data_IF_982863324238
#
_entry.id   IF_982863324238
#
_cell.length_a   1.000
_cell.length_b   1.000
_cell.length_c   1.000
_cell.angle_alpha   90.00
_cell.angle_beta   90.00
_cell.angle_gamma   90.00
#
_symmetry.space_group_name_H-M   'P 1'
#
loop_
_entity.id
_entity.type
_entity.pdbx_description
1 polymer ?
#
# COMPACT_ATOMS: atom_id res chain seq x y z
N UNK A 1 12.28 -16.25 12.95
CA UNK A 1 12.51 -15.00 13.24
C UNK A 1 13.92 -14.54 12.28
N UNK A 2 14.49 -13.55 11.25
CA UNK A 2 14.98 -12.83 10.83
C UNK A 2 16.88 -12.91 11.46
N UNK A 3 17.73 -12.40 11.11
CA UNK A 3 19.18 -12.18 10.90
C UNK A 3 19.67 -11.09 10.50
N UNK A 4 20.83 -10.48 10.86
CA UNK A 4 20.87 -9.05 10.67
C UNK A 4 21.22 -9.26 9.16
N UNK A 5 21.95 -10.14 8.10
CA UNK A 5 21.95 -10.58 6.90
C UNK A 5 20.03 -10.46 5.75
N UNK A 6 20.09 -11.11 6.47
CA UNK A 6 18.46 -11.34 5.90
C UNK A 6 17.39 -9.69 6.00
N UNK A 7 17.59 -8.93 6.92
CA UNK A 7 16.92 -8.12 7.87
C UNK A 7 17.91 -6.65 6.41
N UNK A 8 18.83 -6.88 6.67
CA UNK A 8 19.87 -5.99 5.17
C UNK A 8 18.92 -5.99 4.03
N UNK A 9 18.68 -7.24 3.67
CA UNK A 9 18.35 -7.60 2.17
C UNK A 9 16.90 -7.14 1.67
N UNK A 10 16.20 -7.25 2.88
CA UNK A 10 14.48 -7.01 3.29
C UNK A 10 14.56 -5.17 2.67
N UNK A 11 15.45 -4.43 3.31
CA UNK A 11 15.79 -3.16 3.35
C UNK A 11 15.95 -2.93 1.91
N UNK A 12 16.99 -3.46 1.51
CA UNK A 12 17.50 -3.04 0.01
C UNK A 12 15.81 -3.54 -0.74
N UNK A 13 14.98 -4.46 -0.40
CA UNK A 13 13.92 -4.62 -1.67
C UNK A 13 12.98 -3.35 -0.95
N UNK A 14 13.13 -3.12 -0.11
CA UNK A 14 11.98 -2.00 0.82
C UNK A 14 12.64 -0.60 -0.24
N UNK A 15 13.80 -0.65 -0.48
CA UNK A 15 14.78 0.83 -1.37
C UNK A 15 14.06 0.96 -2.61
N UNK A 16 14.54 -0.35 -3.00
CA UNK A 16 14.20 -0.20 -4.73
C UNK A 16 12.63 -0.43 -4.72
N UNK A 17 11.30 -0.64 -4.50
CA UNK A 17 9.86 -0.38 -4.02
C UNK A 17 10.36 1.08 -3.95
N UNK A 18 10.22 1.58 -3.18
CA UNK A 18 10.43 3.27 -2.96
C UNK A 18 10.80 3.95 -4.03
N UNK A 19 12.14 3.47 -4.32
CA UNK A 19 12.81 3.91 -5.72
C UNK A 19 11.39 3.43 -6.88
N UNK A 20 11.44 2.79 -7.13
CA UNK A 20 10.00 2.48 -8.07
C UNK A 20 8.58 3.35 -8.05
N UNK A 21 8.33 3.42 -6.89
CA UNK A 21 6.82 4.07 -6.38
C UNK A 21 7.27 5.76 -6.42
N UNK A 22 8.42 6.13 -6.29
CA UNK A 22 8.76 7.61 -6.86
C UNK A 22 8.94 7.81 -8.02
N UNK A 23 9.90 7.21 -9.22
CA UNK A 23 9.45 6.69 -10.46
C UNK A 23 8.14 6.94 -10.91
N UNK A 24 7.22 6.14 -10.59
CA UNK A 24 6.18 5.74 -11.12
C UNK A 24 5.30 7.36 -10.89
N UNK A 25 5.18 7.67 -9.54
CA UNK A 25 4.77 8.85 -9.18
C UNK A 25 5.01 10.30 -9.76
N UNK A 26 6.00 10.09 -10.48
CA UNK A 26 6.94 10.92 -11.33
C UNK A 26 6.16 11.24 -12.88
N UNK A 27 5.87 10.11 -13.28
CA UNK A 27 5.24 9.88 -14.52
C UNK A 27 3.42 10.00 -14.96
N UNK A 28 3.11 9.24 -13.60
CA UNK A 28 1.85 9.46 -13.74
C UNK A 28 0.75 10.83 -13.44
N UNK A 29 -0.17 10.19 -14.77
CA UNK A 29 -0.59 11.69 -15.42
C UNK A 29 -2.15 11.24 -15.51
N UNK A 30 -3.14 11.89 -15.63
CA UNK A 30 -4.53 11.58 -16.11
C UNK A 30 -4.64 11.08 -17.28
N UNK A 31 -5.09 10.27 -17.94
CA UNK A 31 -5.72 9.29 -19.12
C UNK A 31 -4.42 8.05 -19.57
N UNK A 32 -3.08 8.07 -18.02
CA UNK A 32 -2.47 6.99 -17.94
C UNK A 32 -3.14 5.79 -17.79
N UNK A 33 -2.78 4.46 -18.37
CA UNK A 33 -3.24 3.44 -18.34
C UNK A 33 -2.83 2.58 -17.10
N UNK A 34 -3.96 1.89 -16.09
CA UNK A 34 -3.11 1.39 -15.22
C UNK A 34 -1.61 0.11 -15.01
N UNK A 35 -2.00 -0.48 -16.36
CA UNK A 35 -0.75 -1.11 -16.76
C UNK A 35 0.33 -0.40 -17.34
N UNK A 36 0.59 0.97 -17.76
CA UNK A 36 1.38 1.77 -17.84
C UNK A 36 2.20 2.22 -16.56
N UNK A 37 1.13 2.38 -15.83
CA UNK A 37 1.77 2.61 -13.96
C UNK A 37 2.74 1.79 -13.23
N UNK A 38 2.19 0.06 -13.78
CA UNK A 38 2.70 -0.87 -13.19
C UNK A 38 4.04 -1.35 -14.19
N UNK A 39 4.34 -0.89 -15.34
CA UNK A 39 5.64 -0.48 -16.11
C UNK A 39 6.54 0.25 -15.50
N UNK A 40 6.21 1.30 -14.90
CA UNK A 40 7.12 2.26 -14.90
C UNK A 40 7.70 2.04 -13.63
N UNK A 41 6.86 1.44 -12.50
CA UNK A 41 7.12 0.66 -11.45
C UNK A 41 8.34 -0.69 -12.01
N UNK A 42 7.87 -1.58 -12.64
CA UNK A 42 8.45 -2.51 -12.55
C UNK A 42 9.91 -2.26 -13.67
N UNK A 43 9.62 -1.16 -14.53
CA UNK A 43 10.73 -1.01 -15.26
C UNK A 43 12.33 -0.30 -14.20
N UNK A 44 11.50 0.43 -13.14
CA UNK A 44 12.43 1.34 -12.34
C UNK A 44 13.28 0.21 -11.25
N UNK A 45 12.53 -0.77 -10.67
CA UNK A 45 13.15 -1.53 -10.01
C UNK A 45 13.87 -2.74 -10.33
N UNK A 46 13.37 -3.11 -11.82
CA UNK A 46 14.73 -3.84 -12.12
C UNK A 46 15.62 -3.58 -12.92
N UNK A 47 15.59 -1.98 -13.46
CA UNK A 47 17.16 -1.07 -13.66
C UNK A 47 18.02 -1.05 -12.74
N UNK A 48 17.47 -0.70 -11.58
CA UNK A 48 18.27 -0.91 -10.28
C UNK A 48 18.98 -1.89 -9.49
N UNK A 49 18.40 -3.22 -10.21
CA UNK A 49 19.07 -4.46 -9.93
C UNK A 49 18.18 -5.49 -8.76
N UNK A 50 16.44 -5.10 -8.91
CA UNK A 50 16.02 -5.69 -8.66
C UNK A 50 16.22 -7.48 -9.06
N UNK A 51 15.47 -8.09 -8.60
CA UNK A 51 15.63 -10.05 -9.13
C UNK A 51 14.50 -9.85 -10.24
N UNK A 52 13.25 -9.03 -9.53
CA UNK A 52 11.98 -9.04 -10.39
C UNK A 52 10.71 -8.34 -9.12
N UNK A 53 9.57 -8.09 -9.70
CA UNK A 53 8.23 -7.78 -8.64
C UNK A 53 8.36 -9.09 -7.47
N UNK A 54 7.69 -8.82 -6.43
CA UNK A 54 7.95 -10.05 -5.48
C UNK A 54 6.57 -10.62 -5.40
N UNK A 55 5.44 -10.21 -6.13
CA UNK A 55 4.19 -10.87 -6.16
C UNK A 55 4.10 -9.75 -7.82
N UNK A 56 2.13 -9.92 -8.06
CA UNK A 56 2.23 -9.27 -9.33
C UNK A 56 1.74 -8.14 -8.84
N UNK A 57 1.94 -7.02 -9.67
CA UNK A 57 1.53 -5.34 -8.92
C UNK A 57 0.27 -5.66 -9.25
N UNK A 58 0.01 -4.36 -8.92
CA UNK A 58 -1.48 -3.96 -8.50
C UNK A 58 -1.25 -2.43 -8.57
N UNK A 59 -2.16 -2.41 -9.45
CA UNK A 59 -2.31 -0.86 -9.53
C UNK A 59 -3.87 -0.77 -10.12
N UNK A 60 -4.64 0.01 -8.95
CA UNK A 60 -6.36 -0.14 -8.84
C UNK A 60 -6.42 1.14 -9.33
N UNK A 61 -7.02 2.02 -10.56
CA UNK A 61 -7.78 3.24 -10.23
C UNK A 61 -9.59 3.73 -10.07
N UNK A 62 -9.59 4.44 -9.11
CA UNK A 62 -11.12 4.87 -9.11
C UNK A 62 -11.41 3.09 -8.31
N UNK A 63 -12.45 2.75 -8.81
CA UNK A 63 -13.46 1.63 -8.34
C UNK A 63 -12.71 0.30 -7.91
N UNK A 64 -11.71 0.30 -9.37
CA UNK A 64 -10.69 -0.94 -8.87
C UNK A 64 -9.79 -0.96 -7.84
N UNK A 65 -9.22 -0.11 -7.16
CA UNK A 65 -8.66 -0.08 -5.78
C UNK A 65 -9.36 -0.47 -5.10
N UNK A 66 -10.75 -0.66 -5.02
CA UNK A 66 -11.65 -1.26 -3.85
C UNK A 66 -11.53 -2.39 -3.68
N UNK A 67 -11.27 -3.35 -4.96
CA UNK A 67 -10.90 -4.97 -5.29
C UNK A 67 -9.60 -5.42 -4.93
N UNK A 68 -10.14 -6.13 -3.58
CA UNK A 68 -8.23 -6.92 -3.18
C UNK A 68 -7.59 -8.01 -4.60
N UNK A 69 -6.61 -7.86 -4.58
CA UNK A 69 -6.04 -8.57 -5.19
C UNK A 69 -6.13 -8.47 -6.91
N UNK A 70 -6.83 -6.81 -7.25
CA UNK A 70 -6.59 -6.31 -8.53
C UNK A 70 -5.26 -6.43 -9.09
N UNK A 71 -5.47 -7.46 -10.23
CA UNK A 71 -4.41 -7.62 -11.25
C UNK A 71 -4.39 -7.30 -12.31
N UNK A 72 -5.49 -6.99 -12.96
CA UNK A 72 -5.72 -6.96 -14.51
C UNK A 72 -5.36 -5.87 -15.24
N UNK A 73 -5.06 -4.47 -14.06
CA UNK A 73 -4.25 -3.65 -14.91
C UNK A 73 -4.67 -2.72 -15.80
N UNK A 74 -5.88 -3.22 -16.18
CA UNK A 74 -6.62 -2.30 -18.02
C UNK A 74 -7.02 -1.30 -18.00
N UNK A 75 -7.33 -0.43 -16.64
CA UNK A 75 -8.29 0.80 -16.96
C UNK A 75 -7.59 2.02 -17.23
N UNK A 76 -8.20 2.94 -17.40
CA UNK A 76 -7.81 4.66 -17.45
C UNK A 76 -7.57 4.92 -15.89
N UNK A 77 -6.64 5.59 -15.75
CA UNK A 77 -6.14 6.16 -14.33
C UNK A 77 -6.85 7.31 -14.85
N UNK A 78 -8.26 8.13 -14.30
CA UNK A 78 -9.15 8.98 -14.82
C UNK A 78 -8.65 10.25 -13.77
N UNK A 79 -8.69 11.58 -14.30
CA UNK A 79 -8.92 12.68 -13.60
C UNK A 79 -9.78 12.50 -12.51
N UNK A 80 -9.27 13.16 -11.36
CA UNK A 80 -9.95 13.49 -10.07
C UNK A 80 -10.11 11.60 -9.42
N UNK A 81 -9.56 10.53 -9.71
CA UNK A 81 -9.43 9.52 -8.76
C UNK A 81 -8.47 9.29 -8.28
N UNK A 82 -8.29 8.67 -7.77
CA UNK A 82 -7.27 7.36 -6.75
C UNK A 82 -6.80 6.30 -7.36
N UNK A 83 -5.55 6.16 -7.44
CA UNK A 83 -4.86 5.22 -8.01
C UNK A 83 -4.12 4.89 -6.33
N UNK A 84 -4.41 3.50 -6.33
CA UNK A 84 -3.68 2.44 -5.24
C UNK A 84 -3.20 1.49 -6.28
N UNK A 85 -1.82 1.96 -5.54
CA UNK A 85 -1.01 0.67 -5.47
C UNK A 85 -0.40 -0.27 -5.08
N UNK A 86 -0.18 -1.71 -5.10
CA UNK A 86 0.18 -2.75 -4.16
C UNK A 86 1.37 -3.18 -4.87
N UNK A 87 2.53 -3.20 -4.41
CA UNK A 87 3.76 -3.45 -5.46
C UNK A 87 4.75 -3.65 -4.53
N UNK A 88 5.56 -4.62 -4.52
CA UNK A 88 7.29 -4.73 -3.92
C UNK A 88 7.99 -5.09 -4.74
N UNK A 89 8.96 -5.05 -4.84
CA UNK A 89 10.09 -5.76 -5.48
C UNK A 89 11.14 -6.51 -4.41
N UNK A 90 11.75 -7.64 -5.29
CA UNK A 90 12.05 -8.97 -4.88
C UNK A 90 13.69 -8.43 -4.94
N UNK A 91 14.66 -8.88 -4.16
CA UNK A 91 16.26 -8.64 -4.20
C UNK A 91 16.99 -9.55 -3.25
N UNK A 92 17.72 -10.43 -3.99
CA UNK A 92 18.58 -11.33 -3.53
C UNK A 92 17.52 -12.21 -2.91
N UNK A 93 16.63 -12.73 -3.52
CA UNK A 93 15.26 -13.74 -3.09
C UNK A 93 14.52 -13.13 -2.09
N UNK A 94 14.63 -12.12 -1.20
CA UNK A 94 13.81 -11.12 -0.27
C UNK A 94 12.72 -10.44 -0.51
N UNK A 95 11.40 -10.43 -0.33
CA UNK A 95 10.51 -9.67 -1.10
C UNK A 95 9.81 -8.31 -0.26
N UNK A 96 9.70 -7.35 -0.54
CA UNK A 96 9.10 -6.06 -0.23
C UNK A 96 7.85 -6.26 -0.15
N UNK A 97 6.93 -5.40 0.05
CA UNK A 97 5.43 -5.23 0.11
C UNK A 97 5.09 -3.63 1.06
N UNK A 98 4.71 -2.94 -0.36
CA UNK A 98 4.34 -1.47 0.07
C UNK A 98 3.04 -1.17 -1.03
N UNK A 99 2.20 -1.24 0.13
CA UNK A 99 0.55 -0.23 -0.54
C UNK A 99 0.38 1.32 -0.37
N UNK A 100 0.30 1.68 -1.13
CA UNK A 100 -0.05 3.64 -1.39
C UNK A 100 -0.85 3.52 -2.17
N UNK A 101 -1.46 5.20 -1.54
CA UNK A 101 -2.61 5.10 -2.82
C UNK A 101 -2.31 7.35 -2.99
N UNK A 102 -2.75 6.91 -3.98
CA UNK A 102 -2.25 8.48 -4.69
C UNK A 102 -3.45 9.07 -5.61
N UNK A 103 -3.51 10.56 -5.80
CA UNK A 103 -4.79 11.24 -6.50
C UNK A 103 -3.54 11.26 -7.81
N UNK A 104 -4.01 10.82 -9.06
CA UNK A 104 -3.76 10.86 -10.00
C UNK A 104 -3.50 11.83 -11.03
N UNK A 105 -4.31 13.05 -10.75
CA UNK A 105 -3.81 14.45 -10.93
C UNK A 105 -3.01 15.28 -9.96
N UNK A 106 -2.09 14.59 -9.23
CA UNK A 106 -1.48 14.81 -7.81
C UNK A 106 -1.92 15.67 -6.58
N UNK A 107 -3.37 15.99 -6.95
CA UNK A 107 -4.29 16.26 -6.05
C UNK A 107 -5.44 15.80 -5.28
N UNK A 108 -5.74 15.91 -4.18
CA UNK A 108 -6.65 14.85 -3.03
C UNK A 108 -7.92 15.80 -3.50
N UNK A 109 -9.01 15.63 -3.38
CA UNK A 109 -10.66 16.08 -3.57
C UNK A 109 -10.60 16.59 -1.68
N UNK A 110 -11.57 17.38 -1.22
CA UNK A 110 -11.81 17.44 -0.34
C UNK A 110 -11.92 15.90 0.66
N UNK A 111 -13.09 15.35 -0.21
CA UNK A 111 -13.30 13.74 0.70
C UNK A 111 -12.48 12.68 0.47
N UNK A 112 -11.78 13.10 -0.09
CA UNK A 112 -10.12 11.86 -0.75
C UNK A 112 -9.36 12.21 0.38
N UNK A 113 -8.94 13.60 0.56
CA UNK A 113 -8.16 13.77 1.64
C UNK A 113 -8.63 13.17 3.18
N UNK A 114 -9.95 13.86 3.63
CA UNK A 114 -10.72 13.37 4.52
C UNK A 114 -10.45 11.76 4.83
N UNK A 115 -10.73 11.16 4.14
CA UNK A 115 -10.46 9.73 4.14
C UNK A 115 -9.16 9.43 3.85
N UNK A 116 -8.14 9.92 3.38
CA UNK A 116 -6.42 9.42 3.34
C UNK A 116 -5.71 9.76 4.57
N UNK A 117 -6.40 10.70 4.76
CA UNK A 117 -5.95 11.55 6.51
C UNK A 117 -6.37 10.39 7.71
N UNK A 118 -7.12 9.77 7.80
CA UNK A 118 -7.24 8.78 8.50
C UNK A 118 -7.12 7.46 8.37
N UNK A 119 -6.42 7.14 7.02
CA UNK A 119 -6.00 6.10 7.01
C UNK A 119 -4.19 6.15 7.28
N UNK A 120 -4.03 7.34 7.34
CA UNK A 120 -2.75 7.55 7.43
C UNK A 120 -2.55 8.00 8.85
N UNK A 121 -3.31 8.21 9.80
CA UNK A 121 -3.01 8.42 11.10
C UNK A 121 -3.43 7.03 11.56
N UNK A 122 -3.73 6.32 10.71
CA UNK A 122 -3.66 4.46 11.69
C UNK A 122 -2.65 3.99 11.26
N UNK A 123 -2.20 4.12 9.89
CA UNK A 123 -0.59 3.70 9.25
C UNK A 123 0.42 3.98 10.50
N UNK A 124 0.20 5.33 10.64
CA UNK A 124 1.56 6.11 11.78
C UNK A 124 1.08 5.65 12.81
N UNK A 125 0.32 5.37 13.74
CA UNK A 125 -0.42 4.84 15.12
C UNK A 125 0.50 3.38 15.24
N UNK A 126 0.16 2.15 14.06
CA UNK A 126 0.03 1.23 14.07
C UNK A 126 2.04 1.37 13.77
N UNK A 127 2.81 2.16 13.23
CA UNK A 127 3.85 2.02 13.13
C UNK A 127 4.68 2.53 14.28
N UNK A 128 3.65 3.24 14.91
CA UNK A 128 4.62 3.64 16.41
C UNK A 128 4.66 2.90 17.59
N UNK A 129 3.47 2.05 17.40
CA UNK A 129 2.91 1.23 18.79
C UNK A 129 3.51 -0.50 18.79
N UNK A 130 3.90 -0.75 17.28
CA UNK A 130 4.74 -1.83 16.94
C UNK A 130 6.05 -2.09 17.99
N UNK A 131 6.14 -2.80 18.52
CA UNK A 131 7.40 -3.58 19.23
C UNK A 131 7.48 -4.80 19.31
N UNK A 132 8.51 -5.61 19.56
CA UNK A 132 8.84 -6.84 19.97
C UNK A 132 8.06 -7.51 21.27
N UNK A 133 7.34 -8.87 20.79
CA UNK A 133 6.35 -9.45 21.65
C UNK A 133 5.27 -8.65 21.43
N UNK A 134 4.53 -8.33 20.45
CA UNK A 134 3.12 -7.89 19.86
C UNK A 134 2.64 -8.59 19.05
N UNK A 135 1.77 -8.96 19.16
CA UNK A 135 0.76 -9.80 18.38
C UNK A 135 0.83 -8.86 16.75
N UNK A 136 0.05 -9.42 15.96
CA UNK A 136 -0.26 -8.92 14.73
C UNK A 136 -2.00 -8.84 14.91
N UNK A 137 -2.35 -9.00 15.86
CA UNK A 137 -3.96 -9.29 16.41
C UNK A 137 -3.73 -7.67 16.99
N UNK A 138 -2.86 -7.92 18.07
CA UNK A 138 -2.79 -5.96 18.72
C UNK A 138 -2.84 -4.80 18.32
N UNK A 139 -1.83 -5.50 16.85
CA UNK A 139 -1.72 -4.31 16.26
C UNK A 139 -2.66 -3.96 15.21
N UNK A 140 -3.65 -4.83 15.09
CA UNK A 140 -4.92 -4.67 14.03
C UNK A 140 -5.91 -4.25 15.43
N UNK A 141 -5.86 -4.09 16.43
CA UNK A 141 -6.90 -3.63 17.30
C UNK A 141 -6.33 -2.17 17.30
N UNK A 142 -5.37 -1.47 17.47
CA UNK A 142 -4.46 -0.35 17.32
C UNK A 142 -5.34 -0.09 15.64
N UNK A 143 -5.27 -0.15 14.96
CA UNK A 143 -5.36 0.20 13.27
C UNK A 143 -6.92 0.10 13.30
N UNK A 144 -8.15 -0.74 13.88
CA UNK A 144 -9.56 -0.89 14.10
C UNK A 144 -9.75 0.55 14.53
N UNK A 145 -9.12 0.88 15.73
CA UNK A 145 -9.74 1.79 16.83
C UNK A 145 -9.62 3.12 15.75
N UNK A 146 -8.34 3.92 15.73
CA UNK A 146 -8.32 4.99 14.70
C UNK A 146 -9.06 5.04 13.10
N UNK A 147 -9.22 3.77 13.16
CA UNK A 147 -10.14 3.95 11.49
C UNK A 147 -11.40 4.26 12.10
N UNK A 148 -12.04 3.60 13.21
CA UNK A 148 -13.02 3.76 13.88
C UNK A 148 -13.87 4.81 14.07
N UNK A 149 -12.82 5.85 15.20
CA UNK A 149 -12.65 7.28 15.02
C UNK A 149 -12.90 7.86 14.25
N UNK A 150 -12.17 8.19 13.05
CA UNK A 150 -12.45 7.95 12.32
C UNK A 150 -13.46 8.51 10.70
N UNK A 151 -14.15 7.31 11.18
CA UNK A 151 -15.17 6.99 10.47
C UNK A 151 -16.07 7.12 11.17
N UNK A 152 -16.23 7.22 12.11
CA UNK A 152 -17.82 8.10 13.48
C UNK A 152 -17.65 9.82 12.77
N UNK A 153 -16.32 10.35 12.88
CA UNK A 153 -16.56 11.99 12.35
C UNK A 153 -16.73 11.74 11.42
N UNK A 154 -16.47 11.19 10.38
CA UNK A 154 -17.11 11.45 8.61
C UNK A 154 -18.71 10.77 8.82
N UNK A 155 -19.30 10.23 9.57
CA UNK A 155 -20.51 10.24 9.84
C UNK A 155 -20.51 8.59 8.92
N UNK A 156 -19.57 8.01 8.92
CA UNK A 156 -19.44 6.71 8.07
C UNK A 156 -20.11 5.42 8.42
N UNK A 157 -20.08 5.86 9.82
CA UNK A 157 -20.43 4.80 10.55
C UNK A 157 -20.88 5.35 12.24
N UNK A 158 -21.75 4.84 12.97
CA UNK A 158 -22.18 5.31 14.36
C UNK A 158 -21.37 4.52 15.94
N UNK A 159 -21.12 3.50 15.69
CA UNK A 159 -20.65 2.87 16.30
C UNK A 159 -19.47 2.38 16.36
N UNK A 160 -18.17 1.63 17.07
CA UNK A 160 -16.54 1.34 16.59
C UNK A 160 -16.63 -0.47 15.91
N UNK A 161 -17.91 -0.83 16.67
CA UNK A 161 -18.43 -2.28 16.00
C UNK A 161 -18.61 -2.42 14.68
N UNK A 162 -18.98 -1.04 14.10
CA UNK A 162 -19.37 -0.96 12.73
C UNK A 162 -18.37 -0.96 11.58
N UNK A 163 -17.02 -0.68 12.33
CA UNK A 163 -15.72 -0.73 11.31
C UNK A 163 -15.58 -1.74 10.12
N UNK A 164 -16.16 -3.09 10.43
CA UNK A 164 -15.87 -4.15 9.77
C UNK A 164 -16.89 -3.91 8.70
N UNK A 165 -17.38 -2.99 8.24
CA UNK A 165 -17.97 -2.33 7.35
C UNK A 165 -17.07 -2.10 5.81
N UNK A 166 -15.86 -1.16 6.24
CA UNK A 166 -14.70 -0.80 5.69
C UNK A 166 -13.41 -1.39 6.19
N UNK A 167 -13.08 -1.95 7.17
CA UNK A 167 -12.18 -2.53 7.54
C UNK A 167 -12.55 -3.75 7.14
N UNK A 168 -12.42 -4.87 6.00
CA UNK A 168 -12.48 -5.87 6.57
C UNK A 168 -10.45 -6.78 5.88
N UNK A 169 -9.78 -5.85 6.29
CA UNK A 169 -8.30 -6.41 5.53
C UNK A 169 -8.12 -6.56 6.82
N UNK A 170 -6.34 -7.29 7.23
CA UNK A 170 -5.65 -7.47 8.31
C UNK A 170 -4.73 -6.55 7.79
N UNK A 171 -4.22 -6.24 9.06
CA UNK A 171 -3.10 -4.48 9.48
C UNK A 171 -1.86 -4.89 8.61
N UNK A 172 -1.20 -6.08 8.60
CA UNK A 172 -0.48 -6.48 7.93
C UNK A 172 0.33 -8.26 8.39
N UNK A 173 1.36 -8.15 7.39
CA UNK A 173 1.88 -9.77 8.11
C UNK A 173 3.04 -9.69 7.99
N UNK A 174 4.00 -11.03 7.92
CA UNK A 174 5.25 -11.05 8.26
C UNK A 174 5.76 -11.25 6.59
N UNK A 175 7.33 -10.60 6.44
CA UNK A 175 7.93 -10.89 4.96
C UNK A 175 9.59 -11.67 5.20
N UNK A 176 9.55 -12.26 4.20
CA UNK A 176 10.86 -12.79 3.79
C UNK A 176 11.37 -13.36 2.44
N UNK A 177 11.43 -14.26 2.15
CA UNK A 177 11.88 -15.05 0.62
C UNK A 177 10.45 -15.13 0.37
N UNK A 178 9.68 -15.35 1.22
CA UNK A 178 7.84 -15.20 0.76
C UNK A 178 7.13 -13.95 1.12
N UNK A 179 6.48 -13.57 0.36
CA UNK A 179 5.72 -11.90 0.67
C UNK A 179 5.09 -12.35 1.74
N UNK A 180 4.04 -13.64 1.95
CA UNK A 180 3.54 -14.03 3.42
C UNK A 180 4.56 -14.85 3.85
N UNK A 181 5.15 -14.47 4.81
CA UNK A 181 6.49 -15.37 5.05
C UNK A 181 5.61 -16.25 6.97
#
# INVERSE_FOLDING_TARGET
QKDEDEVSLIREAIKLTDGGLKNLMTNLTPGQMEYQAQADFEYSIKRNGADGVAFHTIAGSGINGTMLHYVTNECECKDNTLLLLDLGAKYKGYCADITRTYPVNGKFTEKQRMVYEVVLAANRAVAKTAKPGMTLRELNDVCKKVLAEGCIRMGLIEKEEEIGKYYMHGVSHHLGIDVHD
#
